data_IF_876424963392
#
_entry.id   IF_876424963392
#
_cell.length_a   1.000
_cell.length_b   1.000
_cell.length_c   1.000
_cell.angle_alpha   90.00
_cell.angle_beta   90.00
_cell.angle_gamma   90.00
#
_symmetry.space_group_name_H-M   'P 1'
#
loop_
_entity.id
_entity.type
_entity.pdbx_description
1 polymer ?
#
# COMPACT_ATOMS: atom_id res chain seq x y z
N UNK A 1 -30.18 -25.62 18.31
CA UNK A 1 -28.77 -25.07 17.55
C UNK A 1 -28.83 -24.38 16.46
N UNK A 2 -29.48 -24.61 15.74
CA UNK A 2 -29.37 -23.44 14.17
C UNK A 2 -30.02 -22.13 14.36
N UNK A 3 -31.12 -22.35 15.38
CA UNK A 3 -31.60 -20.96 15.47
C UNK A 3 -30.15 -19.98 16.36
N UNK A 4 -29.49 -20.29 16.91
CA UNK A 4 -28.59 -19.93 18.08
C UNK A 4 -27.81 -19.32 16.95
N UNK A 5 -26.99 -19.93 15.49
CA UNK A 5 -26.05 -19.61 14.49
C UNK A 5 -26.66 -18.04 13.84
N UNK A 6 -28.10 -18.46 13.58
CA UNK A 6 -28.85 -17.40 12.82
C UNK A 6 -28.83 -15.82 13.35
N UNK A 7 -29.28 -16.32 14.93
CA UNK A 7 -28.65 -14.83 15.74
C UNK A 7 -27.73 -14.38 15.78
N UNK A 8 -26.43 -15.12 15.64
CA UNK A 8 -24.97 -14.58 15.90
C UNK A 8 -24.57 -14.08 14.10
N UNK A 9 -25.16 -14.54 13.16
CA UNK A 9 -25.15 -13.83 11.87
C UNK A 9 -25.71 -12.75 11.94
N UNK A 10 -27.00 -12.60 12.53
CA UNK A 10 -27.88 -11.04 12.45
C UNK A 10 -26.94 -10.32 12.96
N UNK A 11 -26.64 -10.90 14.55
CA UNK A 11 -25.89 -9.68 15.30
C UNK A 11 -24.20 -9.02 14.56
N UNK A 12 -23.90 -10.15 14.11
CA UNK A 12 -22.42 -10.07 13.27
C UNK A 12 -22.92 -8.98 11.98
N UNK A 13 -24.20 -8.91 11.30
CA UNK A 13 -23.92 -7.86 10.25
C UNK A 13 -24.74 -7.12 10.38
N UNK A 14 -24.93 -6.78 11.62
CA UNK A 14 -25.16 -5.21 12.56
C UNK A 14 -24.00 -4.44 12.47
N UNK A 15 -22.69 -5.22 13.43
CA UNK A 15 -21.84 -5.03 14.30
C UNK A 15 -21.15 -4.25 12.41
N UNK A 16 -21.18 -5.69 11.58
CA UNK A 16 -20.21 -4.99 10.39
C UNK A 16 -20.52 -3.92 9.43
N UNK A 17 -22.06 -3.39 9.46
CA UNK A 17 -22.54 -2.78 8.65
C UNK A 17 -21.65 -1.29 9.66
N UNK A 18 -21.95 -1.20 10.81
CA UNK A 18 -21.46 0.19 11.78
C UNK A 18 -19.77 -0.01 11.76
N UNK A 19 -18.96 -1.18 11.15
CA UNK A 19 -17.62 -0.47 11.44
C UNK A 19 -17.18 -0.86 10.05
N UNK A 20 -17.92 -1.49 8.91
CA UNK A 20 -16.97 -2.17 7.60
C UNK A 20 -15.56 -2.80 8.35
N UNK A 21 -15.23 -3.07 9.11
CA UNK A 21 -14.23 -3.82 9.38
C UNK A 21 -14.13 -5.39 8.87
N UNK A 22 -13.18 -5.96 8.39
CA UNK A 22 -12.84 -7.25 7.46
C UNK A 22 -13.23 -7.88 8.20
N UNK A 23 -12.74 -8.14 9.38
CA UNK A 23 -12.80 -9.24 10.59
C UNK A 23 -14.26 -9.35 10.72
N UNK A 24 -15.45 -8.63 11.11
CA UNK A 24 -16.32 -9.14 11.32
C UNK A 24 -17.25 -9.57 9.82
N UNK A 25 -16.42 -9.10 8.54
CA UNK A 25 -17.15 -9.93 7.32
C UNK A 25 -16.66 -11.01 7.28
N UNK A 26 -15.12 -11.85 7.73
CA UNK A 26 -14.79 -12.84 7.63
C UNK A 26 -15.99 -13.66 8.86
N UNK A 27 -16.03 -13.25 10.21
CA UNK A 27 -16.51 -14.27 11.20
C UNK A 27 -18.29 -14.36 10.43
N UNK A 28 -18.85 -12.97 9.71
CA UNK A 28 -20.26 -13.41 9.32
C UNK A 28 -20.58 -14.44 8.80
N UNK A 29 -18.98 -14.67 7.22
CA UNK A 29 -18.99 -15.66 6.64
C UNK A 29 -19.08 -17.13 7.11
N UNK A 30 -18.04 -17.20 7.92
CA UNK A 30 -18.09 -18.19 8.97
C UNK A 30 -19.45 -19.05 9.89
N UNK A 31 -20.03 -17.67 10.09
CA UNK A 31 -20.93 -17.66 10.82
C UNK A 31 -22.32 -18.46 9.84
N UNK A 32 -22.19 -17.97 8.84
CA UNK A 32 -23.67 -18.62 7.91
C UNK A 32 -23.33 -19.88 7.50
N UNK A 33 -21.88 -20.31 7.20
CA UNK A 33 -21.14 -21.57 6.40
C UNK A 33 -21.89 -22.59 7.94
N UNK A 34 -21.41 -22.19 9.40
CA UNK A 34 -21.82 -22.99 10.25
C UNK A 34 -23.17 -23.21 10.45
N UNK A 35 -23.79 -22.41 10.35
CA UNK A 35 -25.40 -22.28 10.26
C UNK A 35 -25.96 -23.67 9.50
N UNK A 36 -25.47 -22.96 7.96
CA UNK A 36 -25.76 -24.10 7.09
C UNK A 36 -25.32 -26.25 7.31
N UNK A 37 -23.90 -25.65 7.87
CA UNK A 37 -23.62 -27.40 8.66
C UNK A 37 -24.55 -27.90 9.66
N UNK A 38 -24.96 -26.91 10.73
CA UNK A 38 -25.90 -27.07 12.16
C UNK A 38 -27.38 -27.79 11.12
N UNK A 39 -27.49 -27.85 10.08
CA UNK A 39 -28.97 -28.48 9.10
C UNK A 39 -28.69 -30.01 9.24
N UNK A 40 -27.15 -30.23 8.74
CA UNK A 40 -26.96 -31.75 8.49
C UNK A 40 -26.31 -32.27 9.46
N UNK A 41 -25.87 -31.91 11.14
CA UNK A 41 -25.00 -32.62 11.89
C UNK A 41 -25.49 -31.72 13.24
N UNK A 42 -25.95 -32.86 13.57
CA UNK A 42 -26.49 -32.61 15.44
C UNK A 42 -25.49 -32.01 16.48
N UNK A 43 -24.11 -32.68 16.04
CA UNK A 43 -23.17 -32.44 16.70
C UNK A 43 -22.72 -30.94 17.52
N UNK A 44 -22.58 -30.63 18.73
CA UNK A 44 -21.80 -29.28 19.12
C UNK A 44 -20.85 -28.94 18.61
N UNK A 45 -19.85 -29.86 18.56
CA UNK A 45 -18.36 -29.94 18.66
C UNK A 45 -18.10 -30.05 17.04
N UNK A 46 -18.80 -30.19 16.28
CA UNK A 46 -18.88 -30.16 14.94
C UNK A 46 -18.80 -28.84 14.20
N UNK A 47 -19.67 -28.03 14.50
CA UNK A 47 -20.09 -26.83 14.49
C UNK A 47 -18.84 -25.93 14.77
N UNK A 48 -18.04 -25.61 16.03
CA UNK A 48 -17.21 -25.36 16.29
C UNK A 48 -15.96 -25.47 15.39
N UNK A 49 -15.93 -27.12 15.39
CA UNK A 49 -14.71 -27.01 14.14
C UNK A 49 -14.86 -26.36 12.82
N UNK A 50 -16.06 -26.84 12.57
CA UNK A 50 -16.09 -26.02 11.14
C UNK A 50 -16.36 -24.48 11.28
N UNK A 51 -16.62 -23.40 11.83
CA UNK A 51 -16.46 -22.65 12.31
C UNK A 51 -14.77 -21.76 12.60
N UNK A 52 -13.96 -22.62 13.20
CA UNK A 52 -12.88 -22.56 13.13
C UNK A 52 -12.00 -22.17 12.16
N UNK A 53 -12.22 -23.46 11.10
CA UNK A 53 -11.35 -24.30 10.18
C UNK A 53 -12.19 -22.77 8.86
N UNK A 54 -13.37 -22.62 8.83
CA UNK A 54 -14.34 -21.26 7.70
C UNK A 54 -13.23 -20.02 8.28
N UNK A 55 -13.08 -19.79 9.38
CA UNK A 55 -12.82 -18.44 9.63
C UNK A 55 -10.96 -18.23 9.29
N UNK A 56 -10.02 -19.32 9.82
CA UNK A 56 -8.88 -19.28 9.51
C UNK A 56 -8.74 -19.03 7.43
N UNK A 57 -9.70 -20.48 6.69
CA UNK A 57 -9.54 -20.10 5.63
C UNK A 57 -9.55 -18.69 4.87
N UNK A 58 -11.03 -18.54 5.43
CA UNK A 58 -11.74 -16.34 4.68
C UNK A 58 -10.36 -15.92 5.46
N UNK A 59 -9.62 -15.79 6.55
CA UNK A 59 -8.38 -14.89 7.15
C UNK A 59 -7.42 -15.06 6.15
N UNK A 60 -7.29 -15.87 5.56
CA UNK A 60 -5.81 -15.90 4.78
C UNK A 60 -6.34 -15.86 3.03
N UNK A 61 -7.15 -15.99 3.29
CA UNK A 61 -7.77 -15.14 1.83
C UNK A 61 -7.55 -13.91 1.71
N UNK A 62 -8.43 -12.67 2.57
CA UNK A 62 -8.73 -11.64 2.50
C UNK A 62 -6.85 -11.04 3.00
N UNK A 63 -6.07 -11.57 3.31
CA UNK A 63 -4.85 -11.38 3.68
C UNK A 63 -3.99 -11.47 2.48
N UNK A 64 -4.04 -12.53 1.28
CA UNK A 64 -3.53 -12.53 0.35
C UNK A 64 -3.74 -11.58 -0.62
N UNK A 65 -5.26 -11.32 -1.11
CA UNK A 65 -5.88 -10.81 -1.84
C UNK A 65 -5.43 -9.33 -1.49
N UNK A 66 -5.22 -9.12 0.05
CA UNK A 66 -4.87 -7.76 -0.34
C UNK A 66 -3.30 -7.70 -0.11
N UNK A 67 -2.68 -8.33 0.08
CA UNK A 67 -1.16 -8.06 -0.77
C UNK A 67 -1.15 -7.99 -2.20
N UNK A 68 -1.74 -9.09 -2.53
CA UNK A 68 -1.89 -9.11 -4.13
C UNK A 68 -2.40 -7.84 -4.71
N UNK A 69 -3.16 -6.87 -4.06
CA UNK A 69 -3.84 -6.04 -4.59
C UNK A 69 -2.88 -4.84 -4.56
N UNK A 70 -2.18 -4.84 -3.34
CA UNK A 70 -0.95 -3.67 -2.56
C UNK A 70 -0.22 -3.91 -3.32
N UNK A 71 0.63 -4.93 -3.63
CA UNK A 71 1.58 -5.37 -4.57
C UNK A 71 1.65 -5.00 -6.20
N UNK A 72 0.41 -4.96 -6.57
CA UNK A 72 -0.45 -4.68 -7.95
C UNK A 72 -0.40 -2.83 -7.90
N UNK A 73 -0.75 -2.38 -7.10
CA UNK A 73 -0.67 -1.00 -7.01
C UNK A 73 0.23 0.11 -6.93
N UNK A 74 1.27 -0.60 -5.95
CA UNK A 74 2.47 -0.20 -5.61
C UNK A 74 2.84 -0.57 -6.95
N UNK A 75 3.29 -1.26 -7.68
CA UNK A 75 4.04 -1.38 -8.94
C UNK A 75 3.37 -0.77 -10.15
N UNK A 76 2.57 0.04 -10.07
CA UNK A 76 1.84 1.32 -11.14
C UNK A 76 1.84 2.81 -10.85
N UNK A 77 2.23 2.95 -9.43
CA UNK A 77 2.59 4.13 -9.39
C UNK A 77 3.96 4.51 -9.67
N UNK A 78 4.28 4.85 -10.94
CA UNK A 78 4.91 5.72 -12.04
C UNK A 78 6.49 6.36 -10.81
N UNK A 79 6.90 5.19 -10.36
CA UNK A 79 8.51 6.05 -10.09
C UNK A 79 8.70 6.17 -11.67
N UNK A 80 8.78 6.10 -13.20
CA UNK A 80 9.21 6.63 -14.17
C UNK A 80 8.33 8.05 -14.63
N UNK A 81 6.96 8.61 -13.92
CA UNK A 81 6.34 9.82 -14.46
C UNK A 81 7.24 10.54 -13.78
N UNK A 82 8.23 11.04 -12.82
CA UNK A 82 8.58 11.67 -11.71
C UNK A 82 10.14 12.00 -12.77
N UNK A 83 10.66 10.98 -13.41
CA UNK A 83 12.21 11.30 -14.32
C UNK A 83 11.71 11.84 -15.29
N UNK A 84 12.36 12.93 -15.56
CA UNK A 84 12.35 13.83 -16.51
C UNK A 84 12.09 14.87 -16.12
N UNK A 85 11.09 15.26 -14.93
CA UNK A 85 10.96 16.32 -14.19
C UNK A 85 11.87 17.42 -13.73
N UNK A 86 11.50 18.68 -14.01
CA UNK A 86 12.31 20.13 -13.16
C UNK A 86 12.02 20.11 -12.01
N UNK A 87 12.95 19.96 -11.20
CA UNK A 87 13.15 19.84 -9.36
C UNK A 87 14.11 21.25 -9.17
N UNK A 88 13.58 21.68 -8.31
CA UNK A 88 14.17 23.15 -7.19
C UNK A 88 15.32 22.81 -6.07
N UNK A 89 15.83 23.10 -6.24
CA UNK A 89 17.11 22.65 -5.48
C UNK A 89 16.93 23.58 -4.04
N UNK A 90 16.35 23.27 -2.53
CA UNK A 90 16.22 23.90 -1.67
C UNK A 90 17.38 24.04 -0.70
N UNK A 91 18.27 22.83 -1.22
CA UNK A 91 19.62 23.28 -0.20
C UNK A 91 20.46 22.87 -1.04
N UNK A 92 22.14 23.55 -0.84
CA UNK A 92 22.67 23.23 -1.74
C UNK A 92 23.47 22.09 -1.45
N UNK A 93 24.27 21.52 -1.84
CA UNK A 93 25.39 20.71 -1.82
C UNK A 93 26.34 20.38 -2.91
N UNK A 94 27.75 20.18 -2.55
CA UNK A 94 28.93 20.08 -3.39
C UNK A 94 29.95 19.14 -3.73
N UNK A 95 29.36 17.79 -3.45
CA UNK A 95 29.94 16.71 -3.94
C UNK A 95 29.04 15.13 -3.84
N UNK A 96 29.39 14.42 -4.58
CA UNK A 96 28.81 12.95 -4.54
C UNK A 96 28.34 12.47 -3.46
N UNK A 97 29.14 12.71 -2.39
CA UNK A 97 29.56 12.18 -0.47
C UNK A 97 28.50 13.31 -0.01
N UNK A 98 27.83 14.12 -0.66
CA UNK A 98 26.97 15.44 0.46
C UNK A 98 24.99 15.24 -0.53
N UNK A 99 24.43 14.96 0.45
CA UNK A 99 22.69 14.84 0.31
C UNK A 99 22.12 16.46 0.33
N UNK A 100 21.87 16.25 -0.75
CA UNK A 100 21.49 17.93 -1.30
C UNK A 100 19.56 17.49 -1.16
N UNK A 101 19.10 18.23 -0.21
CA UNK A 101 17.22 18.55 -0.87
C UNK A 101 17.13 19.36 -1.56
N UNK A 102 15.97 18.55 -2.42
CA UNK A 102 15.42 19.32 -3.61
C UNK A 102 13.77 18.92 -3.68
N UNK A 103 12.95 20.16 -4.35
CA UNK A 103 11.58 20.19 -4.15
C UNK A 103 11.16 19.67 -5.51
N UNK A 104 10.40 18.28 -5.15
CA UNK A 104 9.53 17.72 -6.46
C UNK A 104 8.27 18.10 -6.18
N UNK A 105 7.72 18.55 -7.38
CA UNK A 105 5.96 18.64 -7.28
C UNK A 105 5.25 19.09 -5.81
N UNK A 106 6.04 19.62 -5.22
CA UNK A 106 5.84 20.03 -3.41
C UNK A 106 5.90 19.58 -2.74
N UNK A 107 6.85 18.31 -2.62
CA UNK A 107 7.37 17.09 -1.61
C UNK A 107 8.71 17.29 -1.95
N UNK A 108 9.24 17.47 -0.40
CA UNK A 108 11.25 17.62 -0.31
C UNK A 108 11.24 16.33 -0.47
N UNK A 109 12.20 16.30 -0.93
CA UNK A 109 12.88 14.61 -1.53
C UNK A 109 15.05 14.85 -1.61
N UNK A 110 15.04 13.56 -1.33
CA UNK A 110 17.20 13.73 -0.58
C UNK A 110 17.35 13.84 -2.33
N UNK A 111 18.34 14.69 -2.77
CA UNK A 111 19.08 14.64 -3.95
C UNK A 111 20.32 13.94 -3.70
N UNK A 112 21.12 13.41 -5.31
CA UNK A 112 22.21 13.28 -4.94
C UNK A 112 22.71 13.06 -6.56
N UNK A 113 23.68 13.55 -6.48
CA UNK A 113 24.31 14.15 -8.05
C UNK A 113 24.81 12.80 -8.84
N UNK A 114 25.03 12.48 -9.85
CA UNK A 114 25.43 11.51 -10.21
C UNK A 114 26.95 11.95 -11.25
N UNK A 115 27.13 13.49 -11.39
CA UNK A 115 28.29 14.36 -11.72
C UNK A 115 28.66 15.13 -10.66
N UNK A 116 30.05 15.24 -10.27
CA UNK A 116 31.09 15.79 -9.37
C UNK A 116 30.38 17.41 -9.89
N UNK A 117 29.45 17.70 -9.94
CA UNK A 117 28.54 19.32 -10.23
C UNK A 117 28.40 19.80 -9.29
N UNK A 118 28.52 21.37 -8.95
CA UNK A 118 28.28 22.64 -7.83
C UNK A 118 26.57 22.67 -8.35
N UNK A 119 25.92 22.52 -6.76
CA UNK A 119 24.65 22.37 -7.30
C UNK A 119 24.21 23.80 -6.12
N UNK A 120 24.02 24.98 -6.76
CA UNK A 120 23.46 26.06 -5.67
C UNK A 120 22.35 26.02 -5.59
N UNK A 121 21.63 26.95 -4.48
CA UNK A 121 20.34 26.86 -4.04
C UNK A 121 19.48 27.48 -5.07
N UNK A 122 18.22 27.23 -5.84
CA UNK A 122 17.46 27.74 -6.47
C UNK A 122 17.82 27.21 -7.72
N UNK A 123 18.52 26.45 -8.07
CA UNK A 123 18.80 26.05 -9.77
C UNK A 123 17.70 24.81 -9.69
N UNK A 124 17.81 24.67 -11.29
CA UNK A 124 16.68 24.01 -11.88
C UNK A 124 17.13 22.96 -12.02
N UNK A 125 17.27 21.78 -11.73
CA UNK A 125 17.94 20.07 -12.42
C UNK A 125 16.83 19.41 -12.97
N UNK A 126 17.08 18.42 -13.71
CA UNK A 126 16.48 17.46 -14.25
C UNK A 126 16.65 16.40 -13.26
N UNK A 127 15.48 15.40 -13.08
CA UNK A 127 15.34 14.46 -12.38
C UNK A 127 15.77 13.20 -13.42
N UNK A 128 16.83 12.44 -13.20
CA UNK A 128 17.19 11.12 -13.92
C UNK A 128 16.65 9.90 -13.35
N UNK A 129 16.66 9.74 -12.60
CA UNK A 129 16.32 8.88 -11.47
C UNK A 129 15.51 9.20 -9.96
N UNK A 130 14.79 8.16 -9.75
CA UNK A 130 14.51 8.01 -8.50
C UNK A 130 14.62 6.41 -7.69
N UNK A 131 15.66 6.26 -6.67
CA UNK A 131 15.29 5.09 -5.86
C UNK A 131 15.23 5.31 -4.44
N UNK A 132 14.26 4.86 -4.48
CA UNK A 132 13.03 4.98 -2.72
C UNK A 132 13.24 6.11 -2.52
N UNK A 133 13.89 6.85 -1.08
CA UNK A 133 14.14 8.20 -0.77
C UNK A 133 14.89 9.02 -1.54
N UNK A 134 15.65 8.55 -2.12
CA UNK A 134 16.44 9.33 -3.28
C UNK A 134 16.60 9.62 -4.17
N UNK A 135 16.60 10.79 -4.94
CA UNK A 135 16.76 11.52 -6.33
C UNK A 135 18.03 11.59 -7.00
N UNK A 136 18.01 11.10 -8.32
CA UNK A 136 19.42 11.48 -8.77
C UNK A 136 18.88 12.83 -9.78
N UNK A 137 19.66 13.56 -9.74
CA UNK A 137 19.81 15.11 -10.42
C UNK A 137 20.86 15.03 -11.35
N UNK A 138 20.56 15.93 -12.40
CA UNK A 138 21.35 16.18 -13.75
C UNK A 138 21.55 17.56 -13.71
N UNK A 139 22.34 18.24 -13.70
CA UNK A 139 22.45 19.56 -14.84
C UNK A 139 21.80 19.84 -16.03
N UNK A 140 21.08 20.91 -16.52
CA UNK A 140 19.89 21.13 -17.63
C UNK A 140 21.41 21.77 -18.49
N UNK A 141 21.75 20.97 -19.22
CA UNK A 141 22.96 21.70 -20.38
C UNK A 141 21.77 22.08 -21.48
N UNK A 142 22.07 23.55 -21.13
CA UNK A 142 21.37 24.06 -21.97
C UNK A 142 21.82 24.45 -23.49
N UNK A 143 20.91 23.05 -24.09
CA UNK A 143 21.13 23.04 -25.65
C UNK A 143 21.02 24.27 -26.53
N UNK A 144 22.22 25.05 -27.07
CA UNK A 144 21.76 26.60 -27.71
C UNK A 144 21.66 26.13 -29.33
N UNK A 145 20.26 26.65 -29.17
CA UNK A 145 19.94 26.91 -30.44
C UNK A 145 20.48 27.63 -31.89
N UNK A 146 20.99 27.11 -32.58
CA UNK A 146 21.55 27.37 -33.87
C UNK A 146 21.11 27.86 -34.84
#
# INVERSE_FOLDING_TARGET
MVIFWFVITILLFLVYLKYKDNIFFILLISCINTGITSLITAAYTTHLIIFIISCSLCSFYVVKVKKKTFFRKAKEIQLHDLVGRKAIITKAFNSFNDVGLVKLNGDTWYAKSLMQDEFNKGHVVTVTGIEGLFVYVEKIEKNNPS
#
